data_IF_575024370064
#
_entry.id   IF_575024370064
#
_cell.length_a   1.000
_cell.length_b   1.000
_cell.length_c   1.000
_cell.angle_alpha   90.00
_cell.angle_beta   90.00
_cell.angle_gamma   90.00
#
_symmetry.space_group_name_H-M   'P 1'
#
loop_
_entity.id
_entity.type
_entity.pdbx_description
1 polymer ?
#
# COMPACT_ATOMS: atom_id res chain seq x y z
N UNK A 1 30.45 -16.63 11.11
CA UNK A 1 29.38 -16.44 10.91
C UNK A 1 28.22 -16.04 11.86
N UNK A 2 27.58 -15.12 11.10
CA UNK A 2 26.59 -14.90 12.43
C UNK A 2 24.72 -14.92 12.16
N UNK A 3 23.99 -15.41 12.50
CA UNK A 3 22.37 -15.58 12.11
C UNK A 3 21.54 -15.33 13.11
N UNK A 4 20.22 -15.56 12.81
CA UNK A 4 19.28 -16.13 13.73
C UNK A 4 18.54 -16.04 12.93
N UNK A 5 17.78 -17.37 13.06
CA UNK A 5 16.60 -18.17 13.04
C UNK A 5 15.20 -17.70 13.55
N UNK A 6 15.05 -16.72 14.42
CA UNK A 6 14.06 -16.25 15.25
C UNK A 6 13.49 -15.28 14.38
N UNK A 7 14.80 -14.31 13.35
CA UNK A 7 14.48 -13.32 12.43
C UNK A 7 14.61 -13.54 11.24
N UNK A 8 13.87 -15.11 10.92
CA UNK A 8 14.01 -14.98 9.41
C UNK A 8 12.65 -15.15 8.65
N UNK A 9 12.54 -14.19 8.13
CA UNK A 9 11.08 -13.51 7.79
C UNK A 9 10.80 -13.55 6.55
N UNK A 10 12.09 -13.67 5.61
CA UNK A 10 12.36 -13.87 4.12
C UNK A 10 12.24 -15.46 2.95
N UNK A 11 11.17 -16.39 3.65
CA UNK A 11 11.08 -17.64 3.33
C UNK A 11 10.81 -17.68 2.10
N UNK A 12 10.27 -16.57 1.72
CA UNK A 12 9.59 -16.13 0.40
C UNK A 12 9.89 -15.81 -0.73
N UNK A 13 11.43 -15.18 -0.10
CA UNK A 13 12.62 -14.66 -1.28
C UNK A 13 13.10 -15.82 -1.32
N UNK A 14 13.42 -16.99 -0.59
CA UNK A 14 15.01 -18.23 -1.11
C UNK A 14 14.90 -17.64 0.06
N UNK A 15 14.52 -17.44 1.55
CA UNK A 15 15.97 -17.73 2.62
C UNK A 15 15.58 -18.92 3.38
N UNK A 16 16.47 -19.33 3.83
CA UNK A 16 16.23 -20.93 4.54
C UNK A 16 17.12 -20.52 5.76
N UNK A 17 16.29 -20.84 6.91
CA UNK A 17 16.66 -20.72 8.16
C UNK A 17 17.29 -21.78 8.56
N UNK A 18 16.89 -22.70 8.02
CA UNK A 18 17.76 -24.39 8.53
C UNK A 18 19.54 -24.46 7.68
N UNK A 19 19.95 -23.48 7.00
CA UNK A 19 20.97 -22.93 6.49
C UNK A 19 21.80 -22.84 7.99
N UNK A 20 21.31 -22.04 9.01
CA UNK A 20 22.03 -21.24 10.12
C UNK A 20 21.90 -22.64 11.15
N UNK A 21 20.57 -22.99 11.08
CA UNK A 21 20.51 -24.81 12.27
C UNK A 21 21.60 -25.76 12.00
N UNK A 22 21.47 -25.90 11.01
CA UNK A 22 22.38 -27.14 10.23
C UNK A 22 23.99 -26.49 9.98
N UNK A 23 24.44 -25.43 10.31
CA UNK A 23 25.49 -24.88 10.08
C UNK A 23 26.73 -25.81 10.72
N UNK A 24 26.37 -26.18 12.02
CA UNK A 24 27.59 -27.68 12.81
C UNK A 24 27.75 -29.08 12.12
N UNK A 25 26.70 -29.34 11.39
CA UNK A 25 26.60 -30.29 10.70
C UNK A 25 26.99 -30.36 9.70
N UNK A 26 27.08 -29.34 9.07
CA UNK A 26 27.79 -29.07 7.45
C UNK A 26 29.71 -28.82 7.58
N UNK A 27 29.94 -27.97 8.93
CA UNK A 27 31.09 -27.69 9.62
C UNK A 27 31.70 -28.36 10.94
N UNK A 28 32.36 -29.30 10.76
CA UNK A 28 32.96 -30.54 12.08
C UNK A 28 34.22 -29.34 12.87
N UNK A 29 33.93 -28.97 13.94
CA UNK A 29 34.81 -28.91 14.58
C UNK A 29 34.43 -27.01 15.16
N UNK A 30 32.80 -26.71 14.45
CA UNK A 30 32.20 -25.81 15.06
C UNK A 30 32.11 -25.20 16.02
N UNK A 31 32.47 -24.29 16.90
CA UNK A 31 31.97 -23.61 18.05
C UNK A 31 30.89 -22.48 18.31
N UNK A 32 29.48 -22.87 18.72
CA UNK A 32 28.05 -22.09 18.23
C UNK A 32 28.66 -21.34 19.95
N UNK A 33 28.10 -19.75 19.87
CA UNK A 33 28.41 -18.94 20.65
C UNK A 33 26.86 -18.57 20.43
N UNK A 34 26.04 -18.57 21.65
CA UNK A 34 24.65 -17.97 21.49
C UNK A 34 24.43 -16.44 22.37
N UNK A 35 24.45 -15.22 21.59
CA UNK A 35 23.98 -14.10 21.96
C UNK A 35 22.83 -14.03 22.45
N UNK A 36 22.35 -14.37 23.80
CA UNK A 36 20.66 -14.32 24.63
C UNK A 36 21.02 -13.21 25.14
N UNK A 37 21.78 -11.87 25.42
CA UNK A 37 21.25 -10.97 26.31
C UNK A 37 20.87 -10.25 25.11
N UNK A 38 19.78 -9.46 25.21
CA UNK A 38 18.97 -8.18 24.81
C UNK A 38 18.94 -7.28 25.33
N UNK A 39 19.10 -6.20 24.99
CA UNK A 39 19.74 -4.65 25.06
C UNK A 39 18.58 -3.91 24.82
N UNK A 40 17.55 -3.75 23.46
CA UNK A 40 16.51 -3.54 23.19
C UNK A 40 15.43 -3.27 24.22
N UNK A 41 14.54 -4.30 24.12
CA UNK A 41 13.57 -4.73 24.95
C UNK A 41 13.42 -5.09 26.10
N UNK A 42 12.34 -4.63 27.14
CA UNK A 42 11.74 -4.94 28.63
C UNK A 42 11.26 -6.25 28.46
N UNK A 43 11.82 -6.96 29.89
CA UNK A 43 11.18 -8.30 30.18
C UNK A 43 9.76 -8.89 29.60
N UNK A 44 8.89 -8.04 29.83
CA UNK A 44 7.19 -8.31 29.16
C UNK A 44 7.18 -8.47 27.70
N UNK A 45 8.11 -7.63 26.85
CA UNK A 45 8.22 -7.75 25.60
C UNK A 45 9.09 -8.77 25.09
N UNK A 46 10.01 -9.20 25.76
CA UNK A 46 10.54 -10.65 25.55
C UNK A 46 9.95 -11.91 25.84
N UNK A 47 9.50 -11.59 26.89
CA UNK A 47 8.63 -12.61 27.20
C UNK A 47 7.16 -13.19 26.14
N UNK A 48 6.26 -11.82 25.91
CA UNK A 48 5.41 -12.37 24.74
C UNK A 48 6.15 -12.80 23.69
N UNK A 49 7.60 -12.31 23.13
CA UNK A 49 7.92 -12.80 21.99
C UNK A 49 8.37 -14.46 22.27
N UNK A 50 8.87 -14.78 23.30
CA UNK A 50 9.42 -16.29 23.47
C UNK A 50 8.26 -16.80 23.56
N UNK A 51 6.94 -16.39 24.24
CA UNK A 51 5.86 -17.44 23.92
C UNK A 51 5.27 -17.97 22.29
N UNK A 52 5.74 -16.67 21.73
CA UNK A 52 5.19 -16.80 20.16
C UNK A 52 6.06 -17.87 19.37
N UNK A 53 7.47 -17.30 19.47
CA UNK A 53 8.64 -18.41 18.86
C UNK A 53 8.91 -19.96 19.53
N UNK A 54 8.29 -19.96 21.08
CA UNK A 54 7.92 -21.54 20.90
C UNK A 54 7.20 -22.37 20.78
N UNK A 55 6.47 -21.96 19.77
CA UNK A 55 5.32 -22.51 18.93
C UNK A 55 6.00 -23.64 17.61
N UNK A 56 7.36 -22.45 17.34
CA UNK A 56 7.76 -23.25 16.20
C UNK A 56 8.61 -24.49 16.31
N UNK A 57 8.39 -25.54 15.95
CA UNK A 57 8.77 -26.69 15.72
C UNK A 57 10.22 -26.87 15.33
N UNK A 58 10.97 -26.20 14.40
CA UNK A 58 12.43 -26.18 13.97
C UNK A 58 12.75 -24.74 14.46
N UNK A 59 13.61 -24.63 15.46
CA UNK A 59 14.58 -23.56 16.04
C UNK A 59 15.19 -23.85 16.62
N UNK A 60 16.60 -23.15 17.13
CA UNK A 60 17.63 -22.77 18.21
C UNK A 60 17.18 -23.18 19.27
N UNK A 61 17.85 -23.58 19.91
CA UNK A 61 17.25 -23.89 21.71
C UNK A 61 18.34 -22.46 21.91
N UNK A 62 17.69 -21.28 22.05
CA UNK A 62 18.48 -19.91 22.93
C UNK A 62 16.85 -19.25 23.53
N UNK A 63 17.35 -18.93 24.70
CA UNK A 63 16.05 -17.55 25.84
C UNK A 63 16.83 -16.41 25.56
N UNK A 64 16.14 -15.70 24.86
CA UNK A 64 16.91 -13.72 25.27
C UNK A 64 16.26 -13.02 26.82
N UNK A 65 17.62 -12.95 27.34
CA UNK A 65 16.84 -12.42 28.77
C UNK A 65 17.34 -10.68 28.38
N UNK A 66 16.85 -9.71 29.11
CA UNK A 66 17.81 -8.32 29.59
C UNK A 66 17.43 -8.16 30.83
N UNK A 67 18.23 -6.79 30.79
CA UNK A 67 18.50 -6.02 31.76
C UNK A 67 17.33 -4.93 32.52
N UNK A 68 16.89 -4.51 31.27
CA UNK A 68 16.32 -3.34 31.08
C UNK A 68 14.54 -3.67 31.99
N UNK A 69 14.45 -4.52 33.19
CA UNK A 69 13.81 -4.92 33.91
C UNK A 69 12.00 -5.10 33.20
N UNK A 70 11.53 -5.65 34.11
CA UNK A 70 10.04 -5.54 33.12
C UNK A 70 9.24 -4.76 32.59
N UNK A 71 9.38 -3.56 32.36
CA UNK A 71 8.81 -2.63 32.05
C UNK A 71 7.24 -2.89 32.08
N UNK A 72 6.93 -1.78 30.53
CA UNK A 72 5.31 -1.89 30.89
C UNK A 72 4.52 -3.41 30.36
N UNK A 73 3.42 -3.84 30.89
CA UNK A 73 2.79 -4.92 30.01
C UNK A 73 2.00 -5.25 28.59
N UNK A 74 2.48 -5.64 27.64
CA UNK A 74 2.03 -5.55 26.07
C UNK A 74 0.60 -5.40 26.34
N UNK A 75 -0.09 -4.56 25.52
CA UNK A 75 -1.45 -4.11 25.65
C UNK A 75 -2.12 -4.69 24.24
N UNK A 76 -3.21 -5.75 24.79
CA UNK A 76 -3.80 -5.86 23.73
C UNK A 76 -5.30 -4.89 23.87
N UNK A 77 -5.29 -4.52 22.34
CA UNK A 77 -7.05 -3.82 22.37
C UNK A 77 -7.96 -4.53 21.42
N UNK A 78 -8.90 -4.98 21.30
CA UNK A 78 -9.84 -4.64 20.33
C UNK A 78 -11.00 -3.76 20.19
N UNK A 79 -10.97 -3.74 18.97
CA UNK A 79 -11.63 -2.78 18.14
C UNK A 79 -12.65 -3.07 17.49
N UNK A 80 -13.78 -2.13 17.09
CA UNK A 80 -14.64 -2.82 16.28
C UNK A 80 -14.19 -3.33 14.51
N UNK A 81 -13.48 -1.99 13.99
CA UNK A 81 -12.82 -1.87 12.95
C UNK A 81 -11.80 -1.50 12.69
N UNK A 82 -11.42 -1.91 11.33
CA UNK A 82 -9.51 -0.71 10.74
C UNK A 82 -10.07 1.10 11.24
N UNK A 83 -10.67 1.40 10.73
CA UNK A 83 -11.32 2.64 11.18
C UNK A 83 -10.69 3.07 12.69
N UNK A 84 -11.86 2.56 13.76
CA UNK A 84 -11.73 2.44 15.21
C UNK A 84 -10.47 2.37 15.45
N UNK A 85 -9.39 1.05 14.75
CA UNK A 85 -8.25 0.84 15.62
C UNK A 85 -7.67 2.35 15.12
N UNK A 86 -7.17 2.57 14.26
CA UNK A 86 -6.50 4.06 13.35
C UNK A 86 -6.91 5.08 14.48
N UNK A 87 -8.28 5.26 14.61
CA UNK A 87 -8.65 6.70 15.91
C UNK A 87 -7.67 5.92 17.44
N UNK A 88 -8.13 4.72 17.35
CA UNK A 88 -7.29 4.71 19.12
C UNK A 88 -5.86 4.51 18.75
N UNK A 89 -5.08 4.48 17.87
CA UNK A 89 -3.57 4.66 17.76
C UNK A 89 -3.16 6.19 17.92
N UNK A 90 -4.00 6.59 16.99
CA UNK A 90 -4.00 8.71 16.54
C UNK A 90 -4.26 9.07 18.13
N UNK A 91 -4.99 8.43 18.72
CA UNK A 91 -5.56 9.27 20.51
C UNK A 91 -4.33 9.10 21.37
N UNK A 92 -3.74 8.18 21.25
CA UNK A 92 -2.64 7.17 22.02
C UNK A 92 -1.33 8.32 21.78
N UNK A 93 -1.24 7.93 20.32
CA UNK A 93 -0.02 9.13 20.33
C UNK A 93 -0.47 10.30 20.61
N UNK A 94 -1.22 11.16 20.22
CA UNK A 94 -1.51 12.86 20.34
C UNK A 94 -1.57 12.70 22.11
N UNK A 95 -2.31 12.02 23.27
CA UNK A 95 -2.07 11.54 24.47
C UNK A 95 -0.62 12.03 25.02
N UNK A 96 0.04 10.90 24.18
CA UNK A 96 1.37 11.04 25.04
C UNK A 96 2.40 12.68 24.62
N UNK A 97 2.00 12.63 23.33
CA UNK A 97 3.14 14.05 23.01
C UNK A 97 1.89 15.02 23.54
N UNK A 98 1.46 15.36 23.65
CA UNK A 98 0.62 16.75 24.50
C UNK A 98 0.88 16.69 26.25
N UNK A 99 0.93 15.24 26.18
CA UNK A 99 1.34 14.96 27.97
C UNK A 99 2.81 14.96 27.71
N UNK A 100 3.81 15.50 26.99
CA UNK A 100 5.33 15.55 26.87
C UNK A 100 5.98 14.24 27.88
N UNK A 101 5.34 13.16 27.28
CA UNK A 101 6.19 12.29 27.56
C UNK A 101 6.88 11.56 26.42
N UNK A 102 6.62 12.06 25.06
CA UNK A 102 7.00 11.25 24.53
C UNK A 102 6.83 12.23 22.86
N UNK A 103 7.87 12.24 22.03
CA UNK A 103 7.22 13.00 20.78
C UNK A 103 7.09 12.07 19.61
N UNK A 104 6.82 12.34 17.96
CA UNK A 104 5.93 11.66 17.13
C UNK A 104 6.92 10.50 16.56
N UNK A 105 8.13 11.23 16.56
CA UNK A 105 9.43 10.22 16.47
C UNK A 105 9.44 8.83 17.54
N UNK A 106 8.95 9.04 18.10
CA UNK A 106 9.26 7.61 19.00
C UNK A 106 8.11 6.37 18.80
N UNK A 107 7.19 7.22 17.59
CA UNK A 107 6.05 5.71 18.03
C UNK A 107 6.17 5.58 16.07
N UNK A 108 6.24 4.13 16.16
CA UNK A 108 5.89 3.06 15.08
C UNK A 108 4.25 2.23 14.89
N UNK A 109 4.06 2.64 13.91
CA UNK A 109 2.34 1.34 13.63
C UNK A 109 3.25 0.76 12.71
N UNK A 110 3.07 -0.66 12.62
CA UNK A 110 3.42 -2.13 12.06
C UNK A 110 2.14 -2.66 11.12
N UNK A 111 2.53 -3.05 10.17
CA UNK A 111 1.17 -3.51 9.32
C UNK A 111 1.81 -4.64 8.66
N UNK A 112 0.92 -5.68 8.13
CA UNK A 112 1.16 -6.57 7.15
C UNK A 112 1.26 -6.40 5.74
N UNK A 113 0.50 -5.82 5.56
CA UNK A 113 0.26 -5.22 3.75
C UNK A 113 0.37 -3.88 3.68
N UNK A 114 0.79 -3.14 2.40
CA UNK A 114 0.65 -2.16 2.41
C UNK A 114 -0.51 -1.65 2.35
N UNK A 115 -1.70 -2.30 1.94
CA UNK A 115 -3.05 -1.79 1.89
C UNK A 115 -3.48 -1.27 2.93
N UNK A 116 -3.18 -1.80 4.13
CA UNK A 116 -3.39 -1.53 5.82
C UNK A 116 -2.98 0.31 5.87
N UNK A 117 -1.98 0.70 5.53
CA UNK A 117 -1.64 1.81 5.70
C UNK A 117 -2.68 2.78 5.73
N UNK A 118 -3.18 2.80 4.71
CA UNK A 118 -4.66 4.27 4.09
C UNK A 118 -5.30 4.61 5.10
N UNK A 119 -5.87 3.55 5.90
CA UNK A 119 -6.82 4.14 7.17
C UNK A 119 -5.80 4.61 7.79
N UNK A 120 -4.77 3.92 8.09
CA UNK A 120 -3.60 4.81 9.50
C UNK A 120 -3.49 6.30 8.80
N UNK A 121 -3.34 6.27 7.15
CA UNK A 121 -2.87 7.52 7.15
C UNK A 121 -4.39 8.94 6.60
N UNK A 122 -5.17 7.91 6.44
CA UNK A 122 -6.25 8.83 6.79
C UNK A 122 -6.73 9.50 7.67
N UNK A 123 -6.21 8.67 8.94
CA UNK A 123 -6.39 9.14 10.11
C UNK A 123 -5.32 10.26 10.87
N UNK A 124 -3.95 10.15 10.78
CA UNK A 124 -3.36 10.72 10.56
C UNK A 124 -3.59 12.28 10.20
N UNK A 125 -3.79 12.39 8.71
CA UNK A 125 -4.38 13.32 8.27
C UNK A 125 -5.30 14.26 8.90
N UNK A 126 -6.49 13.60 9.35
CA UNK A 126 -7.86 13.88 9.91
C UNK A 126 -7.16 14.48 11.37
N UNK A 127 -6.72 14.16 11.87
CA UNK A 127 -5.65 14.47 13.28
C UNK A 127 -4.97 15.20 13.75
N UNK A 128 -4.42 15.88 12.15
CA UNK A 128 -3.25 16.50 12.04
C UNK A 128 -1.97 15.80 12.87
N UNK A 129 -1.46 14.61 12.60
CA UNK A 129 -1.00 13.66 13.36
C UNK A 129 0.56 13.54 11.87
N UNK A 130 1.72 14.09 12.34
CA UNK A 130 2.61 14.15 11.06
C UNK A 130 3.10 12.85 11.03
N UNK A 131 3.24 11.76 9.99
CA UNK A 131 3.94 10.60 9.59
C UNK A 131 4.31 10.50 8.92
N UNK A 132 5.63 9.74 8.33
CA UNK A 132 6.13 8.96 7.17
C UNK A 132 6.29 7.77 6.80
N UNK A 133 5.93 7.42 5.76
CA UNK A 133 6.01 6.11 5.37
C UNK A 133 7.81 5.72 5.00
N UNK A 134 7.71 4.34 5.69
CA UNK A 134 9.38 4.05 5.68
C UNK A 134 9.39 2.28 4.69
N UNK A 135 10.12 2.09 3.33
CA UNK A 135 10.18 0.84 2.44
C UNK A 135 8.67 1.13 1.43
N UNK A 136 8.26 2.07 1.53
CA UNK A 136 6.87 2.19 0.72
C UNK A 136 6.97 3.65 -0.11
N UNK A 137 5.35 3.51 -0.64
CA UNK A 137 4.47 4.79 -0.72
C UNK A 137 3.34 5.55 0.26
N UNK A 138 3.08 6.70 -0.10
CA UNK A 138 1.99 6.82 0.44
C UNK A 138 0.91 6.05 -0.37
N UNK A 139 -0.25 5.89 -0.13
CA UNK A 139 -1.76 5.24 -0.56
C UNK A 139 -1.92 5.74 -1.91
N UNK A 140 -2.51 6.81 -2.03
CA UNK A 140 -2.57 7.98 -2.93
C UNK A 140 -1.73 7.78 -4.18
N UNK A 141 -0.03 7.91 -3.61
CA UNK A 141 0.91 8.22 -4.29
C UNK A 141 1.56 6.65 -5.41
N UNK A 142 1.14 5.88 -5.00
CA UNK A 142 0.86 4.53 -5.60
C UNK A 142 0.65 4.65 -7.05
N UNK A 143 1.50 4.02 -8.23
CA UNK A 143 1.53 4.00 -9.40
C UNK A 143 0.05 3.71 -9.58
N UNK A 144 -0.18 2.16 -9.32
CA UNK A 144 -1.30 1.78 -9.62
C UNK A 144 -3.32 2.37 -9.13
N UNK A 145 -2.94 3.59 -8.24
CA UNK A 145 -3.65 4.15 -7.51
C UNK A 145 -4.09 5.46 -8.49
N UNK A 146 -3.04 6.04 -8.79
CA UNK A 146 -2.73 7.46 -9.58
C UNK A 146 -3.32 7.17 -11.22
N UNK A 147 -3.01 5.63 -11.48
CA UNK A 147 -3.76 5.36 -12.42
C UNK A 147 -5.07 5.17 -13.24
N UNK A 148 -5.99 4.74 -11.69
CA UNK A 148 -7.20 4.65 -11.62
C UNK A 148 -7.80 6.12 -11.13
N UNK A 149 -7.21 7.09 -10.12
CA UNK A 149 -7.80 7.84 -10.68
C UNK A 149 -7.36 9.31 -11.31
N UNK A 150 -6.46 8.45 -12.00
CA UNK A 150 -6.54 9.37 -13.63
C UNK A 150 -7.80 8.67 -14.50
N UNK A 151 -8.24 7.52 -14.48
CA UNK A 151 -9.32 7.44 -15.50
C UNK A 151 -10.08 7.80 -14.70
N UNK A 152 -10.80 7.80 -13.59
CA UNK A 152 -12.16 8.59 -13.07
C UNK A 152 -12.20 10.16 -13.07
N UNK A 153 -11.27 10.62 -12.78
CA UNK A 153 -10.48 12.29 -13.34
C UNK A 153 -10.85 12.57 -15.03
N UNK A 154 -10.69 11.43 -15.82
CA UNK A 154 -10.97 12.04 -17.07
C UNK A 154 -12.10 11.52 -17.52
N UNK A 155 -13.37 10.74 -16.64
CA UNK A 155 -14.45 10.98 -17.01
C UNK A 155 -15.52 11.76 -16.15
N UNK A 156 -15.05 12.56 -15.64
CA UNK A 156 -15.06 13.85 -14.56
C UNK A 156 -14.91 14.90 -15.61
N UNK A 157 -13.48 15.10 -15.69
CA UNK A 157 -13.50 15.95 -16.98
C UNK A 157 -13.03 15.75 -18.24
N UNK A 158 -13.76 15.00 -19.42
CA UNK A 158 -13.55 14.83 -20.28
C UNK A 158 -12.29 15.52 -21.42
N UNK A 159 -11.91 16.43 -20.94
CA UNK A 159 -10.60 17.51 -21.23
C UNK A 159 -9.20 17.31 -21.13
N UNK A 160 -9.43 16.71 -19.49
CA UNK A 160 -7.87 16.40 -18.80
C UNK A 160 -6.83 16.11 -19.50
N UNK A 161 -6.08 16.51 -19.93
CA UNK A 161 -4.98 16.07 -20.93
C UNK A 161 -3.29 15.28 -19.96
N UNK A 162 -3.76 16.00 -18.87
CA UNK A 162 -2.87 15.31 -18.24
C UNK A 162 -3.04 13.58 -17.47
N UNK A 163 -4.31 13.66 -17.12
CA UNK A 163 -5.28 12.19 -16.48
C UNK A 163 -4.77 11.61 -18.08
N UNK A 164 -5.42 11.54 -19.29
CA UNK A 164 -5.56 11.20 -20.53
C UNK A 164 -3.55 10.63 -20.78
N UNK A 165 -2.43 11.26 -21.01
CA UNK A 165 -1.49 11.34 -21.19
C UNK A 165 -0.53 10.12 -19.88
N UNK A 166 -1.60 10.04 -18.76
CA UNK A 166 -0.96 9.32 -18.01
C UNK A 166 -1.83 7.41 -18.25
N UNK A 167 -3.32 7.55 -18.85
CA UNK A 167 -3.41 6.11 -19.07
C UNK A 167 -4.14 5.57 -20.54
N UNK A 168 -3.27 6.53 -21.50
CA UNK A 168 -3.59 6.27 -23.00
C UNK A 168 -2.95 4.62 -23.54
N UNK A 169 -1.90 4.21 -22.62
CA UNK A 169 -1.37 3.05 -22.90
C UNK A 169 -1.16 2.63 -21.37
N UNK A 170 -2.01 2.71 -20.54
CA UNK A 170 -2.19 1.96 -19.30
C UNK A 170 -3.64 1.44 -19.15
N UNK A 171 -4.18 -0.13 -18.98
CA UNK A 171 -3.26 -1.21 -19.58
C UNK A 171 -1.92 -0.78 -20.95
N UNK A 172 -1.49 -1.86 -21.28
CA UNK A 172 -0.36 -1.57 -22.15
C UNK A 172 -1.41 -2.09 -23.59
N UNK A 173 -1.49 -1.21 -24.22
CA UNK A 173 -2.14 -1.00 -25.14
C UNK A 173 -1.23 -0.60 -26.78
N UNK A 174 -0.17 -0.79 -27.00
CA UNK A 174 1.07 -0.39 -27.39
C UNK A 174 0.97 1.24 -28.20
N UNK A 175 0.53 2.12 -27.10
CA UNK A 175 0.58 3.22 -28.27
C UNK A 175 1.61 3.86 -27.01
N UNK A 176 2.90 4.04 -28.27
CA UNK A 176 4.08 4.87 -27.75
C UNK A 176 3.64 6.31 -27.67
N UNK A 177 4.59 7.11 -27.15
CA UNK A 177 4.68 8.51 -26.81
C UNK A 177 4.59 9.19 -27.80
N UNK A 178 5.46 9.12 -28.99
CA UNK A 178 5.40 9.39 -30.14
C UNK A 178 3.70 9.23 -30.80
N UNK A 179 3.05 7.99 -30.79
CA UNK A 179 1.88 8.41 -31.29
C UNK A 179 0.77 9.37 -30.78
N UNK A 180 0.76 9.07 -29.17
CA UNK A 180 0.12 10.05 -28.29
C UNK A 180 0.69 11.80 -28.92
N UNK A 181 1.98 11.74 -28.98
CA UNK A 181 2.01 13.47 -29.44
C UNK A 181 1.24 13.93 -30.87
N UNK A 182 1.82 12.88 -31.65
CA UNK A 182 1.13 12.95 -32.97
C UNK A 182 -0.79 13.02 -32.60
N UNK A 183 -1.29 12.22 -31.91
CA UNK A 183 -2.54 12.39 -31.66
C UNK A 183 -3.18 13.89 -30.58
N UNK A 184 -2.65 14.53 -30.28
CA UNK A 184 -2.75 15.55 -29.30
C UNK A 184 -2.22 16.47 -30.28
N UNK A 185 -1.40 16.77 -30.91
CA UNK A 185 -0.90 18.14 -31.73
C UNK A 185 -2.18 18.03 -33.18
N UNK A 186 -2.72 16.70 -33.68
CA UNK A 186 -3.87 16.87 -34.51
C UNK A 186 -4.91 16.92 -33.66
N UNK A 187 -5.84 16.99 -32.37
CA UNK A 187 -6.61 17.36 -31.83
C UNK A 187 -6.50 18.62 -31.68
N UNK A 188 -5.28 19.29 -31.27
CA UNK A 188 -5.11 20.95 -30.51
C UNK A 188 -5.06 21.45 -32.36
N UNK A 189 -4.71 21.14 -33.40
CA UNK A 189 -4.62 21.39 -35.05
C UNK A 189 -6.50 21.73 -35.12
N UNK A 190 -7.17 21.06 -35.09
CA UNK A 190 -8.41 20.76 -35.33
C UNK A 190 -9.23 21.19 -34.38
N UNK A 191 -8.72 21.91 -33.17
CA UNK A 191 -9.88 22.54 -32.46
C UNK A 191 -10.70 21.75 -31.42
N UNK A 192 -10.41 20.26 -31.15
CA UNK A 192 -11.83 19.35 -30.72
C UNK A 192 -11.53 19.48 -29.55
N UNK A 193 -12.62 18.85 -28.93
CA UNK A 193 -12.40 18.28 -27.45
C UNK A 193 -11.33 17.16 -27.63
N UNK A 194 -10.96 16.63 -26.45
CA UNK A 194 -10.29 14.74 -26.44
C UNK A 194 -10.85 14.00 -26.86
N UNK A 195 -12.45 13.97 -26.08
CA UNK A 195 -13.26 12.72 -26.92
C UNK A 195 -13.47 12.81 -28.41
N UNK A 196 -14.37 14.02 -28.66
CA UNK A 196 -14.80 13.83 -30.66
C UNK A 196 -13.53 13.76 -31.24
N UNK A 197 -11.84 14.13 -30.26
CA UNK A 197 -10.89 13.41 -31.28
C UNK A 197 -10.43 11.92 -31.32
N UNK A 198 -10.80 11.54 -30.15
CA UNK A 198 -10.82 9.96 -29.95
C UNK A 198 -12.19 9.68 -30.68
N UNK A 199 -12.53 10.10 -31.33
CA UNK A 199 -14.52 9.56 -32.07
C UNK A 199 -13.82 9.51 -33.03
N UNK A 200 -13.05 10.96 -33.94
CA UNK A 200 -12.65 10.99 -35.16
C UNK A 200 -11.19 10.23 -35.76
N UNK A 201 -10.49 9.51 -34.61
CA UNK A 201 -9.39 9.17 -34.76
C UNK A 201 -9.14 8.29 -35.52
N UNK A 202 -10.32 7.94 -36.64
CA UNK A 202 -9.72 7.45 -37.98
C UNK A 202 -9.44 8.00 -38.75
N UNK A 203 -9.55 9.50 -38.39
CA UNK A 203 -9.12 10.41 -40.00
C UNK A 203 -7.47 10.97 -39.12
N UNK A 204 -7.10 10.75 -38.35
CA UNK A 204 -5.91 11.37 -37.94
C UNK A 204 -4.72 10.30 -39.17
N UNK A 205 -4.42 11.05 -39.98
CA UNK A 205 -3.83 10.25 -40.78
C UNK A 205 -2.05 9.84 -40.38
N UNK A 206 -1.37 10.82 -40.10
CA UNK A 206 -0.56 10.66 -38.72
C UNK A 206 -0.10 9.65 -37.95
N UNK A 207 -1.26 8.81 -37.61
CA UNK A 207 -0.77 7.93 -36.36
C UNK A 207 -0.88 6.36 -37.70
N UNK A 208 -0.41 5.26 -37.49
CA UNK A 208 -0.84 4.28 -37.72
C UNK A 208 -2.00 3.23 -37.44
N UNK A 209 -2.55 2.50 -38.48
CA UNK A 209 -4.00 2.07 -38.08
C UNK A 209 -3.67 1.59 -36.43
N UNK A 210 -3.10 0.52 -36.35
CA UNK A 210 -2.99 0.34 -35.30
C UNK A 210 -3.12 1.22 -34.06
N UNK A 211 -2.53 2.15 -33.80
CA UNK A 211 -2.60 3.43 -33.08
C UNK A 211 -3.86 3.92 -33.18
N UNK A 212 -4.46 3.91 -34.30
CA UNK A 212 -5.87 4.64 -34.11
C UNK A 212 -6.69 3.25 -33.80
N UNK A 213 -6.89 2.21 -34.11
CA UNK A 213 -7.78 1.52 -33.17
C UNK A 213 -7.79 1.43 -32.08
N UNK A 214 -6.27 1.38 -31.24
CA UNK A 214 -6.83 1.14 -30.02
C UNK A 214 -7.14 2.78 -29.58
N UNK A 215 -6.42 3.73 -29.79
CA UNK A 215 -7.41 5.13 -29.38
C UNK A 215 -8.91 5.07 -29.67
N UNK A 216 -9.14 4.68 -30.41
CA UNK A 216 -10.55 4.67 -31.32
C UNK A 216 -11.35 3.39 -29.74
N UNK A 217 -10.94 2.24 -29.78
CA UNK A 217 -11.30 1.19 -28.30
C UNK A 217 -11.04 2.19 -27.08
N UNK A 218 -10.24 2.83 -26.49
CA UNK A 218 -10.32 3.62 -25.47
C UNK A 218 -11.04 4.67 -25.88
N UNK A 219 -11.57 5.37 -26.30
CA UNK A 219 -12.39 6.28 -26.45
C UNK A 219 -13.88 5.50 -26.50
N UNK A 220 -13.67 4.57 -27.20
CA UNK A 220 -15.25 3.91 -26.49
C UNK A 220 -15.73 3.28 -25.10
N UNK A 221 -14.50 2.53 -24.42
CA UNK A 221 -14.25 2.49 -22.95
C UNK A 221 -14.76 3.59 -22.49
N UNK A 222 -14.18 4.88 -22.60
CA UNK A 222 -14.27 5.85 -21.93
C UNK A 222 -15.95 6.46 -21.99
N UNK A 223 -16.38 6.60 -23.61
CA UNK A 223 -17.98 6.87 -23.37
C UNK A 223 -18.43 6.13 -22.80
N UNK A 224 -18.67 4.78 -22.97
CA UNK A 224 -19.39 3.79 -22.55
C UNK A 224 -19.83 4.06 -20.69
N UNK A 225 -18.21 4.02 -20.16
CA UNK A 225 -17.76 4.86 -18.62
C UNK A 225 -18.37 5.79 -18.48
N UNK A 226 -18.75 6.96 -19.16
CA UNK A 226 -19.28 8.25 -18.70
C UNK A 226 -21.10 7.53 -18.72
N UNK A 227 -21.37 7.47 -19.51
CA UNK A 227 -22.56 6.77 -19.48
C UNK A 227 -23.22 6.26 -18.11
N UNK A 228 -22.02 5.67 -17.72
CA UNK A 228 -22.51 4.75 -16.26
C UNK A 228 -22.31 5.81 -14.97
N UNK A 229 -21.46 6.41 -15.09
CA UNK A 229 -21.42 7.85 -13.86
C UNK A 229 -22.72 7.94 -13.25
N UNK A 230 -23.81 8.92 -13.91
CA UNK A 230 -24.56 8.59 -13.47
C UNK A 230 -26.01 7.52 -12.90
N UNK A 231 -25.58 6.32 -13.51
CA UNK A 231 -26.46 5.23 -13.61
C UNK A 231 -26.52 4.62 -12.68
N UNK A 232 -25.33 4.32 -12.07
CA UNK A 232 -24.73 3.32 -11.04
C UNK A 232 -23.75 4.38 -9.75
N UNK A 233 -23.83 3.47 -9.04
CA UNK A 233 -22.85 3.71 -7.32
C UNK A 233 -21.28 3.67 -7.87
N UNK A 234 -20.26 4.88 -7.49
CA UNK A 234 -19.20 4.73 -7.55
C UNK A 234 -18.62 3.73 -7.59
N UNK A 235 -18.93 2.85 -6.47
CA UNK A 235 -18.46 1.56 -6.68
C UNK A 235 -18.35 0.65 -7.57
N UNK A 236 -20.01 0.67 -8.29
CA UNK A 236 -20.55 0.16 -9.53
C UNK A 236 -19.67 0.33 -10.97
N UNK A 237 -19.04 1.84 -10.35
CA UNK A 237 -18.18 2.69 -11.84
C UNK A 237 -16.85 2.32 -11.34
N UNK A 238 -16.69 1.81 -10.31
CA UNK A 238 -15.11 1.35 -10.45
C UNK A 238 -14.56 0.26 -11.05
N UNK A 239 -15.35 -0.81 -10.39
CA UNK A 239 -16.19 -2.25 -10.63
C UNK A 239 -16.02 -2.10 -12.53
N UNK A 240 -16.72 -1.24 -13.26
CA UNK A 240 -17.00 -1.67 -14.32
C UNK A 240 -15.77 -1.13 -15.05
N UNK A 241 -14.84 -0.16 -14.72
CA UNK A 241 -13.39 0.55 -14.84
C UNK A 241 -12.75 -0.92 -14.81
N UNK A 242 -12.77 -0.82 -13.56
CA UNK A 242 -11.58 -1.94 -14.04
C UNK A 242 -11.97 -3.42 -14.69
N UNK A 243 -12.81 -3.71 -14.83
CA UNK A 243 -12.98 -5.40 -16.15
C UNK A 243 -12.97 -4.41 -17.31
N UNK A 244 -13.66 -3.20 -17.57
CA UNK A 244 -13.47 -3.01 -19.15
C UNK A 244 -12.01 -2.76 -19.69
N UNK A 245 -11.29 -2.13 -18.80
CA UNK A 245 -9.53 -2.70 -18.77
C UNK A 245 -8.41 -3.47 -18.49
N UNK A 246 -9.43 -4.97 -18.08
CA UNK A 246 -8.90 -5.82 -17.61
C UNK A 246 -7.91 -5.95 -16.54
N UNK A 247 -7.94 -4.26 -15.43
CA UNK A 247 -6.56 -3.85 -14.75
C UNK A 247 -6.17 -5.03 -13.69
N UNK A 248 -6.86 -5.79 -13.49
CA UNK A 248 -6.54 -6.74 -12.39
C UNK A 248 -5.50 -8.15 -12.84
N UNK A 249 -5.55 -7.95 -14.39
CA UNK A 249 -4.72 -9.01 -14.94
C UNK A 249 -3.58 -8.34 -15.37
N UNK A 250 -3.93 -6.95 -15.52
CA UNK A 250 -2.92 -6.32 -16.21
C UNK A 250 -1.74 -5.93 -14.71
N UNK A 251 -2.35 -6.16 -13.69
CA UNK A 251 -1.00 -6.08 -12.40
C UNK A 251 -0.63 -7.45 -12.18
N UNK A 252 -1.23 -8.50 -12.97
CA UNK A 252 -1.03 -9.56 -12.15
C UNK A 252 0.44 -10.39 -13.07
N UNK A 253 1.57 -10.16 -13.02
CA UNK A 253 2.91 -9.96 -12.95
C UNK A 253 3.38 -11.91 -12.45
N UNK A 254 2.67 -12.06 -11.63
CA UNK A 254 3.15 -13.51 -11.01
C UNK A 254 4.14 -12.93 -9.60
N UNK A 255 4.02 -11.80 -8.94
CA UNK A 255 5.25 -11.38 -8.00
C UNK A 255 4.77 -11.17 -7.37
N UNK A 256 5.34 -11.00 -5.79
CA UNK A 256 4.31 -10.38 -4.82
C UNK A 256 4.44 -9.09 -4.66
N UNK A 257 5.00 -8.54 -5.54
CA UNK A 257 4.99 -6.96 -5.74
C UNK A 257 3.10 -6.42 -6.61
N UNK A 258 3.24 -7.65 -7.35
CA UNK A 258 1.85 -7.46 -8.63
C UNK A 258 0.68 -7.68 -7.51
N UNK A 259 0.88 -8.78 -6.63
CA UNK A 259 -0.26 -9.42 -5.48
C UNK A 259 -0.47 -8.05 -5.11
N UNK A 260 0.29 -7.18 -4.98
CA UNK A 260 0.49 -6.09 -3.46
C UNK A 260 -0.19 -5.46 -4.20
N UNK A 261 0.12 -5.25 -5.50
CA UNK A 261 -0.51 -3.84 -6.37
C UNK A 261 -2.19 -4.08 -6.23
N UNK A 262 -2.59 -5.08 -6.61
CA UNK A 262 -3.56 -5.72 -6.57
C UNK A 262 -4.87 -5.42 -5.46
N UNK A 263 -3.77 -5.57 -4.16
CA UNK A 263 -4.24 -5.64 -2.88
C UNK A 263 -4.74 -4.31 -2.73
N UNK A 264 -3.65 -2.88 -3.31
CA UNK A 264 -4.04 -1.21 -3.25
C UNK A 264 -5.26 -1.84 -3.57
N UNK A 265 -5.42 -1.57 -5.53
CA UNK A 265 -6.58 -1.58 -5.81
C UNK A 265 -7.94 -1.43 -5.09
N UNK A 266 -7.67 -3.21 -4.72
CA UNK A 266 -8.92 -3.82 -3.93
C UNK A 266 -9.62 -2.82 -2.50
N UNK A 267 -8.56 -2.01 -2.06
CA UNK A 267 -8.64 -1.41 -1.39
C UNK A 267 -9.12 0.17 -1.38
N UNK A 268 -9.08 0.64 -2.36
CA UNK A 268 -9.60 1.82 -3.26
C UNK A 268 -10.70 1.32 -3.51
N UNK A 269 -10.85 -0.16 -4.18
CA UNK A 269 -12.54 -0.30 -4.25
C UNK A 269 -13.88 -0.33 -2.68
N UNK A 270 -12.81 -0.55 -1.77
CA UNK A 270 -13.74 -0.52 -0.10
C UNK A 270 -13.59 0.82 -0.05
N UNK A 271 -12.62 1.74 0.04
CA UNK A 271 -13.19 3.59 -0.10
C UNK A 271 -13.81 3.55 -0.62
N UNK A 272 -14.76 3.10 -1.85
CA UNK A 272 -15.53 3.87 -2.51
C UNK A 272 -16.86 3.57 -2.20
N UNK A 273 -17.02 2.48 -1.18
CA UNK A 273 -18.34 2.44 -0.65
C UNK A 273 -19.05 3.35 0.19
N UNK A 274 -17.94 3.78 1.25
CA UNK A 274 -17.81 5.00 1.67
C UNK A 274 -18.43 6.47 1.58
N UNK A 275 -17.91 6.21 -0.27
CA UNK A 275 -18.35 7.66 -1.10
C UNK A 275 -19.50 7.48 -2.13
N UNK A 276 -20.42 5.90 -1.48
CA UNK A 276 -21.25 6.07 -2.79
C UNK A 276 -22.38 6.89 -2.94
N UNK A 277 -22.65 8.10 -1.76
CA UNK A 277 -23.69 9.07 -1.44
C UNK A 277 -22.91 10.11 -1.93
N UNK A 278 -22.16 10.30 -2.23
CA UNK A 278 -21.14 11.23 -2.90
C UNK A 278 -21.14 11.87 -4.32
N UNK A 279 -21.44 10.43 -5.04
CA UNK A 279 -20.45 10.30 -6.45
C UNK A 279 -19.45 10.69 -6.91
N UNK A 280 -19.07 10.69 -8.20
CA UNK A 280 -17.98 10.76 -8.42
C UNK A 280 -17.12 12.02 -8.41
N UNK A 281 -18.03 13.26 -8.40
CA UNK A 281 -17.57 14.79 -8.12
C UNK A 281 -17.03 14.56 -6.61
N UNK A 282 -18.11 14.23 -5.44
CA UNK A 282 -17.73 14.36 -4.30
C UNK A 282 -16.00 13.50 -3.95
N UNK A 283 -16.64 12.41 -4.47
CA UNK A 283 -15.16 11.75 -4.27
C UNK A 283 -13.43 12.24 -4.61
N UNK A 284 -13.97 12.36 -5.91
CA UNK A 284 -12.56 13.34 -6.47
C UNK A 284 -11.94 14.63 -5.68
N UNK A 285 -12.72 15.30 -5.48
CA UNK A 285 -12.96 16.08 -4.31
C UNK A 285 -11.98 15.97 -3.30
N UNK A 286 -12.79 14.83 -2.27
CA UNK A 286 -12.26 14.68 -1.30
C UNK A 286 -10.77 13.99 -1.20
N UNK A 287 -10.56 13.59 -2.25
CA UNK A 287 -9.28 12.81 -2.72
C UNK A 287 -8.03 13.88 -3.24
N UNK A 288 -8.84 14.90 -3.50
CA UNK A 288 -7.50 15.96 -3.64
C UNK A 288 -7.27 16.61 -2.60
N UNK A 289 -8.19 16.89 -1.87
CA UNK A 289 -7.82 17.62 0.07
C UNK A 289 -7.44 16.50 0.72
N UNK A 290 -6.95 15.26 0.43
CA UNK A 290 -5.96 14.49 1.14
C UNK A 290 -5.16 14.61 0.71
N UNK A 291 -4.86 14.04 -0.80
CA UNK A 291 -3.33 14.38 -1.19
C UNK A 291 -2.43 15.51 -1.26
N UNK A 292 -3.40 16.80 -1.10
CA UNK A 292 -2.35 18.19 -0.78
C UNK A 292 -2.43 18.56 0.29
N UNK A 293 -3.28 17.84 1.62
CA UNK A 293 -2.56 17.70 3.10
C UNK A 293 -1.45 16.67 3.01
N UNK A 294 -1.34 15.52 2.51
CA UNK A 294 -0.16 14.81 2.53
C UNK A 294 1.08 15.63 2.22
N UNK A 295 1.32 16.67 1.22
CA UNK A 295 2.33 17.12 0.77
C UNK A 295 3.28 17.81 1.97
N UNK A 296 2.99 18.37 3.29
CA UNK A 296 3.77 18.63 4.16
C UNK A 296 4.97 17.62 4.84
N UNK A 297 6.07 18.81 4.53
CA UNK A 297 7.31 17.41 5.09
C UNK A 297 7.23 18.03 6.47
N UNK A 298 6.82 17.04 7.67
CA UNK A 298 7.15 17.35 8.91
C UNK A 298 8.47 17.24 9.11
N UNK A 299 10.03 16.61 8.81
CA UNK A 299 10.84 16.07 9.09
C UNK A 299 11.21 14.98 9.95
N UNK A 300 11.75 15.05 10.66
CA UNK A 300 12.17 14.02 11.56
C UNK A 300 11.36 14.08 12.80
N UNK A 301 10.70 14.88 13.14
CA UNK A 301 9.51 14.15 14.19
C UNK A 301 8.26 13.77 13.67
N UNK A 302 8.33 12.92 13.30
CA UNK A 302 6.83 12.07 12.76
C UNK A 302 6.48 10.75 13.37
N UNK A 303 5.49 10.19 13.16
CA UNK A 303 5.44 8.93 13.31
C UNK A 303 5.86 8.00 12.30
N UNK A 304 6.44 6.98 12.55
CA UNK A 304 6.69 5.98 11.61
C UNK A 304 5.69 4.76 10.97
N UNK A 305 5.13 4.81 9.96
CA UNK A 305 4.57 3.79 9.13
C UNK A 305 5.31 3.05 8.70
N UNK A 306 5.02 1.68 8.89
CA UNK A 306 6.02 0.66 7.97
C UNK A 306 5.20 -0.73 7.99
N UNK A 307 5.96 -1.44 6.89
CA UNK A 307 5.19 -3.04 7.04
C UNK A 307 6.00 -4.13 8.24
N UNK A 308 5.43 -4.66 8.79
CA UNK A 308 6.10 -5.88 9.80
C UNK A 308 7.74 -6.15 8.68
N UNK A 309 7.58 -6.02 7.65
CA UNK A 309 8.99 -6.98 6.70
C UNK A 309 10.30 -5.23 6.78
N UNK A 310 9.52 -4.29 6.89
CA UNK A 310 10.63 -3.23 6.78
C UNK A 310 11.25 -2.51 8.36
N UNK A 311 10.62 -2.95 9.11
CA UNK A 311 10.91 -3.06 10.70
C UNK A 311 11.86 -3.94 10.92
N UNK A 312 12.01 -4.90 10.17
CA UNK A 312 13.68 -5.65 10.67
C UNK A 312 14.93 -5.08 10.79
N UNK A 313 14.99 -5.17 11.81
CA UNK A 313 16.25 -3.82 11.92
C UNK A 313 16.40 -2.69 12.53
N UNK A 314 14.89 -2.75 12.52
CA UNK A 314 14.99 -1.20 13.34
C UNK A 314 14.46 -1.34 14.54
N UNK A 315 13.94 0.02 15.42
CA UNK A 315 13.62 0.05 16.80
C UNK A 315 12.92 1.09 17.76
N UNK A 316 12.20 1.22 17.96
CA UNK A 316 11.10 2.38 18.75
C UNK A 316 10.58 2.35 19.92
N UNK A 317 10.60 3.44 20.45
CA UNK A 317 10.13 3.45 21.81
C UNK A 317 8.62 2.86 22.34
N UNK A 318 8.07 2.84 21.31
CA UNK A 318 6.56 2.65 21.32
C UNK A 318 6.10 2.11 19.67
N UNK A 319 5.66 0.79 20.10
CA UNK A 319 5.30 0.36 18.38
C UNK A 319 3.57 -0.52 18.64
N UNK A 320 2.93 0.01 17.67
CA UNK A 320 1.49 -0.22 17.45
C UNK A 320 1.41 -1.42 16.26
N UNK A 321 1.08 -2.78 16.79
CA UNK A 321 0.85 -3.75 15.81
C UNK A 321 -0.46 -3.66 15.36
N UNK A 322 -0.81 -3.94 13.99
CA UNK A 322 -1.93 -3.59 13.75
C UNK A 322 -2.69 -4.83 12.76
N UNK A 323 -3.99 -5.05 12.73
CA UNK A 323 -4.22 -6.12 11.61
C UNK A 323 -4.02 -7.01 12.69
N UNK A 324 -4.05 -7.69 13.81
CA UNK A 324 -4.02 -8.92 14.53
C UNK A 324 -5.18 -9.81 14.34
N UNK A 325 -5.48 -10.17 13.25
CA UNK A 325 -6.74 -10.87 12.61
C UNK A 325 -6.62 -11.68 11.73
N UNK A 326 -7.43 -13.03 11.85
CA UNK A 326 -7.36 -14.47 10.71
C UNK A 326 -7.58 -13.33 9.24
N UNK A 327 -6.74 -13.61 8.46
CA UNK A 327 -6.69 -13.86 6.91
C UNK A 327 -5.63 -12.69 6.54
N UNK A 328 -5.07 -11.93 7.67
CA UNK A 328 -4.15 -10.60 7.86
C UNK A 328 -2.92 -10.77 8.46
N UNK A 329 -3.00 -11.29 9.63
CA UNK A 329 -1.96 -11.82 10.29
C UNK A 329 -2.53 -12.65 11.25
N UNK A 330 -2.21 -13.81 10.81
CA UNK A 330 -1.68 -14.41 9.77
C UNK A 330 -2.66 -14.36 8.48
N UNK A 331 -1.30 -14.35 7.73
CA UNK A 331 -2.00 -13.90 6.35
C UNK A 331 -2.18 -15.08 5.58
N UNK A 332 -3.79 -15.35 5.07
CA UNK A 332 -4.86 -16.06 3.88
C UNK A 332 -4.00 -17.13 3.68
N UNK A 333 -2.88 -16.98 3.06
CA UNK A 333 -1.56 -18.31 2.42
C UNK A 333 -0.87 -19.02 3.91
N UNK A 334 -1.03 -18.51 4.98
CA UNK A 334 -0.02 -19.40 5.71
C UNK A 334 -1.12 -20.14 6.20
N UNK A 335 -2.38 -20.44 6.27
CA UNK A 335 -3.36 -21.54 6.27
C UNK A 335 -2.99 -22.72 5.52
N UNK A 336 -2.38 -22.68 4.42
CA UNK A 336 -2.49 -23.84 3.59
C UNK A 336 -1.15 -24.65 3.54
N UNK A 337 0.23 -23.72 4.31
CA UNK A 337 1.25 -24.69 4.37
C UNK A 337 1.40 -25.43 5.67
#
# INVERSE_FOLDING_TARGET
VVGDDFQSIYSWRGADFRNILNFEKDYKNTTIIKLEQNYRSTKSILDAAQSIIEKNVQRSDKKLWTEAGEGKPVSIVQVLNERAESEAIVRRVQNAVDARYRRYQDFAVLYRTNAQSRVIEEAMIRYGVPYRIVGGQRFYDRKEIKDIMAYLRLLYQPNDRVSFERIVNVPTRGIGTTSVQKFVNWQEANGMTLQDALDKVSECSELTAKARNNLNELGDILRSLRELVDETTLPGLLDSLLRRIDYMNFLDDKTPQGESRQENVKELVSVTQNYQDLGLDGFLEEMALISDADSVDYGNNAVTLMTLHAAKGLEFPVVFMTGLEETILPHSRARYD
#
